data_IF_043912438517
#
_entry.id   IF_043912438517
#
_cell.length_a   1.000
_cell.length_b   1.000
_cell.length_c   1.000
_cell.angle_alpha   90.00
_cell.angle_beta   90.00
_cell.angle_gamma   90.00
#
_symmetry.space_group_name_H-M   'P 1'
#
loop_
_entity.id
_entity.type
_entity.pdbx_description
1 polymer ?
#
# COMPACT_ATOMS: atom_id res chain seq x y z
N UNK A 1 -43.32 28.06 -9.95
CA UNK A 1 -42.73 26.78 -10.58
C UNK A 1 -41.21 26.74 -9.42
N UNK A 2 -41.40 25.38 -8.65
CA UNK A 2 -40.73 25.18 -7.68
C UNK A 2 -39.95 24.16 -8.11
N UNK A 3 -38.78 24.04 -7.70
CA UNK A 3 -37.07 23.21 -8.74
C UNK A 3 -37.15 22.74 -7.49
N UNK A 4 -37.56 21.43 -7.47
CA UNK A 4 -36.67 20.45 -6.55
C UNK A 4 -35.59 20.25 -6.55
N UNK A 5 -34.41 20.65 -5.48
CA UNK A 5 -33.79 20.28 -5.69
C UNK A 5 -33.26 18.43 -5.07
N UNK A 6 -32.86 17.58 -6.48
CA UNK A 6 -32.51 16.39 -5.84
C UNK A 6 -31.77 16.10 -4.83
N UNK A 7 -31.61 15.84 -3.71
CA UNK A 7 -30.69 15.89 -2.76
C UNK A 7 -29.92 14.24 -3.25
N UNK A 8 -28.53 14.24 -3.78
CA UNK A 8 -27.84 12.65 -3.66
C UNK A 8 -27.63 12.21 -1.84
N UNK A 9 -28.36 11.74 -1.62
CA UNK A 9 -27.93 10.86 -0.34
C UNK A 9 -26.58 10.18 -0.38
N UNK A 10 -25.98 10.41 0.55
CA UNK A 10 -25.13 9.89 0.44
C UNK A 10 -24.94 8.19 1.12
N UNK A 11 -25.30 7.68 0.09
CA UNK A 11 -25.20 5.88 1.06
C UNK A 11 -24.15 5.24 1.28
N UNK A 12 -23.65 4.06 2.45
CA UNK A 12 -22.28 3.32 2.19
C UNK A 12 -23.35 2.02 2.07
N UNK A 13 -22.50 1.14 1.51
CA UNK A 13 -22.71 -0.19 1.11
C UNK A 13 -21.49 -0.89 1.61
N UNK A 14 -21.84 -1.96 2.85
CA UNK A 14 -20.78 -2.98 3.22
C UNK A 14 -20.72 -3.96 1.89
N UNK A 15 -19.56 -4.13 1.63
CA UNK A 15 -18.90 -5.00 0.46
C UNK A 15 -17.88 -6.06 1.24
N UNK A 16 -18.03 -7.24 1.81
CA UNK A 16 -17.49 -8.13 2.16
C UNK A 16 -16.65 -8.66 1.13
N UNK A 17 -15.18 -9.28 2.35
CA UNK A 17 -14.64 -10.20 1.26
C UNK A 17 -14.30 -11.63 1.62
N UNK A 18 -15.94 -11.93 1.33
CA UNK A 18 -15.94 -13.59 1.86
C UNK A 18 -15.67 -14.30 0.81
N UNK A 19 -14.86 -14.96 0.77
CA UNK A 19 -14.82 -16.38 0.30
C UNK A 19 -15.92 -17.45 -0.48
N UNK A 20 -16.01 -17.93 -1.39
CA UNK A 20 -17.48 -19.09 -1.94
C UNK A 20 -17.13 -20.02 -1.17
N UNK A 21 -15.79 -19.93 -0.01
CA UNK A 21 -15.68 -21.35 0.42
C UNK A 21 -15.67 -21.58 2.12
N UNK A 22 -16.23 -22.09 2.94
CA UNK A 22 -16.49 -21.60 4.47
C UNK A 22 -14.98 -22.19 5.57
N UNK A 23 -14.08 -22.78 4.47
CA UNK A 23 -12.73 -22.89 5.32
C UNK A 23 -11.62 -21.99 5.43
N UNK A 24 -11.93 -20.63 4.11
CA UNK A 24 -10.79 -19.69 3.73
C UNK A 24 -11.39 -18.51 3.84
N UNK A 25 -11.94 -18.67 5.08
CA UNK A 25 -12.90 -17.13 5.53
C UNK A 25 -11.68 -15.83 5.48
N UNK A 26 -11.65 -14.79 5.84
CA UNK A 26 -11.04 -13.79 6.59
C UNK A 26 -11.81 -14.17 8.01
N UNK A 27 -11.21 -14.70 8.70
CA UNK A 27 -12.00 -15.46 10.06
C UNK A 27 -11.86 -13.74 11.05
N UNK A 28 -12.14 -14.08 12.35
CA UNK A 28 -12.50 -13.14 13.32
C UNK A 28 -11.22 -12.28 13.73
N UNK A 29 -10.16 -12.86 12.92
CA UNK A 29 -8.44 -12.23 13.30
C UNK A 29 -8.07 -11.16 12.34
N UNK A 30 -8.93 -11.13 11.09
CA UNK A 30 -8.72 -10.50 9.92
C UNK A 30 -8.82 -8.95 10.06
N UNK A 31 -7.99 -7.84 10.02
CA UNK A 31 -7.93 -6.50 10.12
C UNK A 31 -7.37 -6.09 8.35
N UNK A 32 -8.11 -4.78 8.19
CA UNK A 32 -7.63 -4.10 7.26
C UNK A 32 -6.85 -2.67 7.40
N UNK A 33 -5.78 -2.49 6.70
CA UNK A 33 -5.00 -1.30 7.35
C UNK A 33 -4.99 -0.15 6.67
N UNK A 34 -5.22 -0.50 5.18
CA UNK A 34 -5.37 0.57 3.36
C UNK A 34 -5.84 -0.18 2.65
N UNK A 35 -6.56 0.88 2.29
CA UNK A 35 -6.98 0.43 0.62
C UNK A 35 -6.97 1.90 -0.20
N UNK A 36 -6.52 1.12 -1.27
CA UNK A 36 -5.40 2.05 -2.81
C UNK A 36 -7.09 1.55 -3.88
N UNK A 37 -7.79 2.98 -4.69
CA UNK A 37 -8.84 2.57 -5.45
C UNK A 37 -8.55 3.77 -6.77
N UNK A 38 -8.58 2.89 -8.51
CA UNK A 38 -8.30 3.32 -9.03
C UNK A 38 -9.32 3.68 -10.33
N UNK A 39 -10.24 2.99 -10.10
CA UNK A 39 -11.61 2.81 -10.81
C UNK A 39 -12.66 2.07 -9.98
N UNK A 40 -13.99 1.86 -10.84
CA UNK A 40 -15.05 0.66 -10.27
C UNK A 40 -14.55 -0.38 -10.13
N UNK A 41 -13.70 -0.90 -10.90
CA UNK A 41 -13.02 -2.37 -11.28
C UNK A 41 -11.72 -2.69 -10.46
N UNK A 42 -11.54 -1.66 -9.97
CA UNK A 42 -10.04 -1.52 -9.78
C UNK A 42 -9.36 -1.36 -8.02
N UNK A 43 -9.83 -2.25 -7.05
CA UNK A 43 -9.37 -1.60 -5.83
C UNK A 43 -8.42 -2.12 -5.47
N UNK A 44 -7.48 -2.20 -4.51
CA UNK A 44 -6.68 -3.15 -3.54
C UNK A 44 -6.93 -2.85 -2.62
N UNK A 45 -7.26 -3.92 -1.06
CA UNK A 45 -6.94 -3.50 0.44
C UNK A 45 -6.23 -4.88 1.01
N UNK A 46 -5.01 -3.93 2.70
CA UNK A 46 -4.44 -5.09 2.72
C UNK A 46 -4.53 -4.89 3.96
N UNK A 47 -3.34 -5.66 4.71
CA UNK A 47 -3.49 -5.95 5.88
C UNK A 47 -3.13 -7.40 6.73
N UNK A 48 -3.66 -8.31 7.58
CA UNK A 48 -3.13 -9.13 8.39
C UNK A 48 -4.31 -9.93 9.02
N UNK A 49 -4.19 -11.04 8.75
CA UNK A 49 -4.97 -11.83 10.25
C UNK A 49 -4.03 -12.35 10.97
N UNK A 50 -4.25 -12.12 12.51
CA UNK A 50 -3.42 -12.60 13.69
C UNK A 50 -3.29 -13.46 14.15
N UNK A 51 -5.15 -14.20 13.70
CA UNK A 51 -5.40 -15.39 15.10
C UNK A 51 -6.03 -16.58 13.86
N UNK A 52 -5.20 -17.19 12.46
CA UNK A 52 -6.08 -17.70 11.54
C UNK A 52 -5.49 -19.22 11.91
N UNK A 53 -6.23 -19.96 11.14
CA UNK A 53 -6.29 -21.40 11.68
C UNK A 53 -4.58 -22.02 11.56
N UNK A 54 -3.92 -20.80 10.56
CA UNK A 54 -2.54 -21.53 9.90
C UNK A 54 -1.80 -20.57 10.76
N UNK A 55 -1.74 -19.97 12.13
CA UNK A 55 -1.01 -19.02 12.13
C UNK A 55 -1.59 -17.07 11.82
N UNK A 56 -0.75 -16.26 12.13
CA UNK A 56 -0.50 -15.50 12.15
C UNK A 56 -0.29 -14.94 10.04
N UNK A 57 -0.86 -13.97 9.23
CA UNK A 57 -0.82 -14.24 8.02
C UNK A 57 -1.03 -12.75 7.12
N UNK A 58 -0.03 -12.79 6.34
CA UNK A 58 -0.75 -11.42 5.07
C UNK A 58 -1.74 -11.13 4.72
N UNK A 59 -2.95 -10.77 4.46
CA UNK A 59 -3.68 -10.09 3.59
C UNK A 59 -4.07 -9.26 2.88
N UNK A 60 -4.46 -10.05 1.55
CA UNK A 60 -4.52 -8.64 0.20
C UNK A 60 -5.56 -9.25 -0.58
N UNK A 61 -6.30 -8.34 -0.76
CA UNK A 61 -7.51 -8.25 -1.29
C UNK A 61 -7.47 -7.49 -2.75
N UNK A 62 -7.83 -7.87 -3.71
CA UNK A 62 -8.44 -7.17 -5.01
C UNK A 62 -10.11 -6.79 -5.44
N UNK A 63 -10.27 -5.71 -5.58
CA UNK A 63 -11.92 -5.62 -6.04
C UNK A 63 -11.96 -5.51 -7.71
N UNK A 64 -12.76 -6.30 -7.91
CA UNK A 64 -12.67 -6.87 -9.46
C UNK A 64 -14.30 -6.00 -10.07
N UNK A 65 -14.50 -5.06 -9.56
CA UNK A 65 -15.95 -4.51 -10.36
C UNK A 65 -17.40 -5.18 -9.55
N UNK A 66 -16.96 -6.34 -8.86
CA UNK A 66 -18.44 -7.13 -8.61
C UNK A 66 -17.68 -7.60 -7.23
N UNK A 67 -16.65 -8.43 -6.62
CA UNK A 67 -16.21 -8.70 -5.40
C UNK A 67 -14.95 -8.95 -5.40
N UNK A 68 -14.56 -8.78 -3.60
CA UNK A 68 -12.77 -8.84 -3.56
C UNK A 68 -12.03 -10.05 -3.83
N UNK A 69 -11.33 -10.35 -4.00
CA UNK A 69 -10.70 -11.61 -4.24
C UNK A 69 -9.13 -11.41 -3.65
N UNK A 70 -9.14 -12.37 -2.41
CA UNK A 70 -7.66 -12.80 -1.98
C UNK A 70 -6.73 -12.92 -3.18
N UNK A 71 -5.51 -12.16 -3.17
CA UNK A 71 -4.23 -12.33 -4.28
C UNK A 71 -3.10 -13.26 -3.46
N UNK A 72 -2.44 -13.84 -4.21
CA UNK A 72 -1.21 -15.00 -3.58
C UNK A 72 -0.18 -14.20 -3.64
N UNK A 73 0.71 -14.36 -2.36
CA UNK A 73 1.69 -13.40 -2.43
C UNK A 73 3.01 -14.31 -1.86
N UNK A 74 4.42 -13.71 -2.23
CA UNK A 74 5.55 -14.27 -2.50
C UNK A 74 5.94 -14.39 -0.86
N UNK A 75 6.04 -16.46 -0.79
CA UNK A 75 6.26 -16.54 0.25
C UNK A 75 6.86 -15.58 1.43
N UNK A 76 7.82 -14.83 1.03
CA UNK A 76 8.85 -13.67 2.12
C UNK A 76 7.57 -12.74 2.00
N UNK A 77 6.35 -12.64 1.78
CA UNK A 77 6.07 -11.50 2.42
C UNK A 77 4.15 -11.94 2.71
N UNK A 78 3.93 -13.25 2.83
CA UNK A 78 2.75 -13.93 3.37
C UNK A 78 2.45 -14.17 4.62
N UNK A 79 3.92 -13.70 5.48
CA UNK A 79 3.58 -13.84 6.90
C UNK A 79 3.86 -12.93 7.39
N UNK A 80 3.74 -11.46 6.65
CA UNK A 80 4.46 -9.95 7.24
C UNK A 80 3.20 -9.12 7.50
N UNK A 81 2.58 -8.32 8.00
CA UNK A 81 2.20 -7.26 8.26
C UNK A 81 1.75 -6.58 6.87
N UNK A 82 0.90 -6.37 6.31
CA UNK A 82 0.89 -5.47 5.00
C UNK A 82 0.16 -3.94 5.43
N UNK A 83 0.72 -2.63 5.38
CA UNK A 83 0.13 -1.99 6.08
C UNK A 83 -0.10 -0.55 5.63
N UNK A 84 0.82 -0.73 3.95
CA UNK A 84 0.40 0.45 2.96
C UNK A 84 0.34 -0.29 1.92
N UNK A 85 -0.71 0.21 0.56
CA UNK A 85 -0.85 0.22 -0.50
C UNK A 85 -1.37 1.05 -0.98
N UNK A 86 -0.33 1.12 -2.21
CA UNK A 86 -0.59 2.16 -3.02
C UNK A 86 -0.63 2.03 -4.80
N UNK A 87 -1.52 2.24 -5.68
CA UNK A 87 -1.95 1.98 -6.78
C UNK A 87 -2.00 2.99 -8.48
N UNK A 88 -0.99 3.23 -9.05
CA UNK A 88 -0.98 3.88 -10.01
C UNK A 88 -1.73 3.01 -11.46
N UNK A 89 -1.92 2.12 -11.60
CA UNK A 89 -2.25 1.13 -12.58
C UNK A 89 -3.33 -0.17 -12.07
N UNK A 90 -3.96 -1.17 -13.03
CA UNK A 90 -4.24 -2.04 -12.28
C UNK A 90 -3.08 -3.27 -12.36
N UNK A 91 -1.69 -2.78 -13.16
CA UNK A 91 -0.92 -3.44 -13.00
C UNK A 91 0.60 -3.45 -12.51
N UNK A 92 0.36 -1.89 -11.86
CA UNK A 92 1.32 -1.45 -10.92
C UNK A 92 1.13 -1.08 -9.68
N UNK A 93 1.10 -1.84 -9.11
CA UNK A 93 0.34 -1.60 -7.32
C UNK A 93 1.47 -2.21 -6.57
N UNK A 94 1.83 -1.01 -5.27
CA UNK A 94 2.78 -1.60 -4.21
C UNK A 94 2.49 -1.72 -3.28
N UNK A 95 2.92 -2.26 -2.01
CA UNK A 95 2.16 -2.39 -0.88
C UNK A 95 3.80 -2.48 -0.36
N UNK A 96 3.64 -1.78 1.11
CA UNK A 96 4.64 -1.91 2.46
C UNK A 96 4.17 -2.97 2.60
N UNK A 97 5.22 -4.03 3.42
CA UNK A 97 4.99 -5.17 4.05
C UNK A 97 5.88 -4.99 5.27
N UNK A 98 5.75 -5.20 6.30
CA UNK A 98 6.22 -5.15 8.03
C UNK A 98 6.34 -6.10 8.79
N UNK A 99 7.18 -6.55 9.94
CA UNK A 99 7.09 -7.67 10.82
C UNK A 99 7.79 -6.92 11.85
N UNK A 100 7.03 -6.20 13.12
CA UNK A 100 6.93 -5.64 14.40
C UNK A 100 8.54 -6.33 15.58
N UNK A 101 8.22 -7.82 15.09
CA UNK A 101 8.66 -8.78 16.02
C UNK A 101 10.07 -9.26 15.68
N UNK A 102 10.25 -9.57 13.94
CA UNK A 102 11.22 -10.03 13.63
C UNK A 102 12.40 -8.71 13.08
N UNK A 103 11.75 -7.38 12.58
CA UNK A 103 12.42 -6.69 12.17
C UNK A 103 12.36 -7.12 10.18
N UNK A 104 11.59 -8.20 9.99
CA UNK A 104 11.48 -8.18 8.63
C UNK A 104 10.77 -7.11 7.50
N UNK A 105 11.13 -6.56 6.74
CA UNK A 105 10.61 -5.48 5.75
C UNK A 105 10.67 -5.73 4.69
N UNK A 106 10.00 -5.16 3.46
CA UNK A 106 10.34 -4.94 2.16
C UNK A 106 8.36 -4.23 1.36
N UNK A 107 9.22 -4.25 0.14
CA UNK A 107 7.84 -4.06 -0.54
C UNK A 107 7.78 -5.26 -1.42
N UNK A 108 6.35 -4.85 -1.86
CA UNK A 108 5.71 -5.94 -2.73
C UNK A 108 5.44 -5.19 -4.02
N UNK A 109 5.77 -5.68 -5.22
CA UNK A 109 5.54 -5.01 -6.35
C UNK A 109 4.73 -6.18 -7.22
N UNK A 110 3.07 -5.54 -7.46
CA UNK A 110 2.87 -6.36 -8.65
C UNK A 110 2.80 -5.49 -10.35
N UNK A 111 3.07 -6.11 -10.98
CA UNK A 111 3.78 -5.86 -12.28
C UNK A 111 2.67 -6.10 -13.65
N UNK A 112 1.54 -6.83 -12.94
CA UNK A 112 0.18 -7.25 -13.44
C UNK A 112 0.07 -8.31 -13.76
N UNK A 113 1.32 -9.28 -13.79
CA UNK A 113 1.34 -10.54 -13.70
C UNK A 113 1.23 -11.47 -12.19
N UNK A 114 2.42 -10.86 -11.59
CA UNK A 114 2.89 -11.55 -10.50
C UNK A 114 3.57 -10.01 -9.52
N UNK A 115 3.46 -10.95 -8.28
CA UNK A 115 3.61 -9.89 -7.07
C UNK A 115 5.02 -10.26 -6.99
N UNK A 116 6.14 -9.24 -6.56
CA UNK A 116 7.55 -9.27 -5.92
C UNK A 116 8.18 -9.20 -5.38
N UNK A 117 8.68 -9.49 -3.92
CA UNK A 117 9.26 -9.16 -2.69
C UNK A 117 10.48 -8.46 -2.96
N UNK A 118 10.39 -6.92 -2.82
CA UNK A 118 11.78 -6.39 -2.75
C UNK A 118 12.23 -6.38 -0.99
N UNK A 119 13.13 -6.72 -0.96
CA UNK A 119 14.45 -6.40 -0.01
C UNK A 119 14.49 -5.29 0.51
N UNK A 120 13.76 -4.23 1.50
CA UNK A 120 13.73 -2.89 1.65
C UNK A 120 13.61 -2.64 3.30
N UNK A 121 14.60 -2.16 3.91
CA UNK A 121 14.25 -2.52 5.57
C UNK A 121 13.57 -1.16 6.18
N UNK A 122 12.86 -1.08 7.06
CA UNK A 122 12.29 0.28 7.89
C UNK A 122 11.54 0.88 6.81
N UNK A 123 10.58 0.11 6.25
CA UNK A 123 9.85 1.10 4.74
C UNK A 123 8.63 2.32 5.42
N UNK A 124 8.31 2.80 5.00
CA UNK A 124 7.10 3.69 5.99
C UNK A 124 5.99 4.30 5.09
N UNK A 125 6.23 4.29 3.68
CA UNK A 125 5.73 4.95 2.68
C UNK A 125 6.19 4.45 1.42
N UNK A 126 4.94 3.95 0.24
CA UNK A 126 5.26 3.57 -0.96
C UNK A 126 3.86 4.57 -2.02
N UNK A 127 4.66 4.96 -3.12
CA UNK A 127 3.95 6.07 -3.95
C UNK A 127 4.23 5.34 -5.23
N UNK A 128 3.27 4.69 -5.99
CA UNK A 128 3.28 4.10 -6.85
C UNK A 128 2.51 5.30 -8.07
N UNK A 129 4.14 4.72 -9.24
CA UNK A 129 3.81 6.16 -10.03
C UNK A 129 3.66 5.23 -11.81
N UNK A 130 3.31 5.83 -12.29
CA UNK A 130 3.57 5.48 -14.11
C UNK A 130 4.55 4.99 -14.75
N UNK A 131 4.47 3.78 -15.55
CA UNK A 131 5.61 3.00 -15.98
C UNK A 131 6.15 2.13 -14.78
N UNK A 132 5.61 1.79 -14.37
CA UNK A 132 5.85 0.57 -13.38
C UNK A 132 7.04 1.08 -12.21
N UNK A 133 6.82 2.10 -12.04
CA UNK A 133 7.39 3.35 -11.05
C UNK A 133 6.99 2.99 -9.55
N UNK A 134 8.14 3.50 -8.53
CA UNK A 134 7.45 3.85 -7.68
C UNK A 134 8.67 4.89 -6.44
N UNK A 135 7.87 5.47 -6.03
CA UNK A 135 9.01 5.82 -4.69
C UNK A 135 8.76 5.15 -3.28
N UNK A 136 9.84 4.69 -2.74
CA UNK A 136 9.83 3.89 -1.79
C UNK A 136 10.72 5.30 -0.80
N UNK A 137 9.64 5.23 0.82
CA UNK A 137 10.59 6.21 2.00
C UNK A 137 11.06 4.89 2.74
N UNK A 138 11.97 5.18 3.49
CA UNK A 138 12.55 4.49 4.54
C UNK A 138 13.25 5.62 5.31
N UNK A 139 13.74 4.58 7.01
CA UNK A 139 14.64 5.31 7.69
C UNK A 139 15.98 6.21 6.99
N UNK A 140 15.63 7.22 6.78
CA UNK A 140 16.87 8.80 6.43
C UNK A 140 17.14 8.57 4.73
N UNK A 141 16.17 7.67 4.24
CA UNK A 141 16.25 7.31 2.16
C UNK A 141 14.93 7.70 1.76
N UNK A 142 14.84 8.37 0.44
CA UNK A 142 14.13 8.02 -0.43
C UNK A 142 14.47 7.15 -1.70
N UNK A 143 13.64 6.29 -2.01
CA UNK A 143 14.07 5.04 -3.18
C UNK A 143 13.54 5.61 -4.39
N UNK A 144 13.61 5.72 -5.17
CA UNK A 144 13.00 5.60 -6.82
C UNK A 144 13.42 4.14 -7.54
N UNK A 145 12.21 3.31 -7.65
CA UNK A 145 12.18 1.99 -8.09
C UNK A 145 12.05 2.68 -9.53
N UNK A 146 12.87 2.36 -11.02
CA UNK A 146 12.29 2.53 -11.99
C UNK A 146 11.61 1.75 -12.83
N UNK A 147 11.13 0.66 -12.82
CA UNK A 147 10.43 -0.55 -13.11
C UNK A 147 11.52 -1.86 -13.66
N UNK A 148 12.84 -1.46 -13.68
CA UNK A 148 13.52 -2.53 -14.46
C UNK A 148 13.92 -3.34 -13.09
N UNK A 149 14.04 -2.96 -12.16
CA UNK A 149 14.21 -3.93 -10.73
C UNK A 149 15.53 -3.17 -9.94
N UNK A 150 16.01 -1.94 -10.41
CA UNK A 150 16.60 -0.87 -9.61
C UNK A 150 16.20 -0.33 -8.58
N UNK A 151 16.88 0.53 -7.77
CA UNK A 151 16.23 1.43 -6.36
C UNK A 151 17.43 2.52 -6.72
N UNK A 152 17.19 3.44 -7.17
CA UNK A 152 17.84 4.71 -6.56
C UNK A 152 17.66 5.35 -5.61
N UNK A 153 18.77 5.32 -4.88
CA UNK A 153 18.25 5.51 -3.38
C UNK A 153 19.18 6.90 -2.83
N UNK A 154 18.29 8.15 -2.09
CA UNK A 154 18.81 9.18 -1.97
C UNK A 154 18.84 9.59 -0.36
N UNK A 155 19.32 10.83 0.21
CA UNK A 155 19.08 10.69 1.55
C UNK A 155 17.95 11.84 1.73
N UNK A 156 17.33 11.64 2.64
CA UNK A 156 16.68 12.76 3.27
C UNK A 156 16.95 13.35 4.41
N UNK A 157 16.78 14.22 5.06
CA UNK A 157 17.03 14.84 6.35
C UNK A 157 16.11 14.40 7.66
N UNK A 158 15.26 14.01 7.24
CA UNK A 158 14.19 13.28 7.93
C UNK A 158 13.25 12.25 7.75
N UNK A 159 12.78 11.39 8.65
CA UNK A 159 11.96 10.34 8.70
C UNK A 159 10.32 10.47 8.10
N UNK A 160 10.15 10.15 6.85
CA UNK A 160 8.89 10.78 6.33
C UNK A 160 7.94 9.44 6.92
N UNK A 161 6.18 9.69 7.17
CA UNK A 161 5.46 9.17 7.92
C UNK A 161 4.51 8.98 6.86
N UNK A 162 4.17 10.01 6.18
CA UNK A 162 3.03 10.21 4.85
C UNK A 162 3.61 10.87 3.72
N UNK A 163 3.47 10.49 2.79
CA UNK A 163 3.86 11.23 1.36
C UNK A 163 2.69 11.16 0.37
N UNK A 164 2.64 12.36 -0.43
CA UNK A 164 1.68 12.21 -1.58
C UNK A 164 2.55 12.91 -2.96
N UNK A 165 2.08 12.27 -3.94
CA UNK A 165 2.64 13.16 -4.96
C UNK A 165 1.92 13.24 -6.49
N UNK A 166 2.15 14.41 -7.24
CA UNK A 166 1.42 15.05 -8.41
C UNK A 166 2.22 14.12 -9.61
N UNK A 167 3.83 13.88 -9.27
CA UNK A 167 4.53 13.05 -10.74
C UNK A 167 5.84 12.32 -9.88
N UNK A 168 6.64 11.55 -10.20
CA UNK A 168 7.62 11.12 -10.08
C UNK A 168 8.64 12.36 -9.58
N UNK A 169 8.38 13.53 -9.85
CA UNK A 169 9.12 14.48 -9.87
C UNK A 169 8.79 15.51 -8.38
N UNK A 170 7.66 15.53 -8.30
CA UNK A 170 6.84 16.41 -7.87
C UNK A 170 6.38 15.63 -6.88
N UNK A 171 6.79 15.96 -4.98
CA UNK A 171 6.27 14.99 -3.82
C UNK A 171 6.31 15.61 -2.88
N UNK A 172 5.13 15.60 -1.90
CA UNK A 172 5.19 16.10 -0.46
C UNK A 172 5.13 15.11 0.07
N UNK A 173 6.33 15.41 1.35
CA UNK A 173 6.41 14.45 2.14
C UNK A 173 6.51 15.09 3.91
N UNK A 174 5.63 14.49 4.48
CA UNK A 174 5.78 15.13 6.16
C UNK A 174 6.35 13.45 6.96
N UNK A 175 6.67 14.43 7.97
CA UNK A 175 7.49 13.50 8.93
C UNK A 175 8.04 14.18 10.31
N UNK A 176 9.20 13.63 10.44
CA UNK A 176 10.21 13.92 11.53
C UNK A 176 11.67 14.05 11.30
N UNK A 177 12.08 15.21 11.61
CA UNK A 177 13.91 15.39 11.26
C UNK A 177 14.47 14.64 12.20
N UNK A 178 15.35 13.49 11.76
CA UNK A 178 16.04 12.67 11.88
C UNK A 178 17.15 13.18 13.37
N UNK A 179 16.55 12.71 14.79
CA UNK A 179 17.76 13.01 16.10
C UNK A 179 17.44 14.17 16.83
N UNK A 180 16.08 15.01 16.24
CA UNK A 180 15.67 16.73 16.81
C UNK A 180 14.35 16.53 17.03
N UNK A 181 13.31 15.32 16.21
CA UNK A 181 12.48 15.01 17.09
C UNK A 181 11.00 15.94 16.49
N UNK A 182 11.64 17.03 15.41
CA UNK A 182 10.59 18.00 15.15
C UNK A 182 10.11 17.94 13.92
N UNK A 183 8.41 18.48 14.00
CA UNK A 183 7.86 17.89 12.45
C UNK A 183 8.77 18.66 11.59
N UNK A 184 8.30 17.92 10.37
CA UNK A 184 9.49 18.23 9.03
C UNK A 184 8.23 18.04 7.98
N UNK A 185 8.19 18.81 6.93
CA UNK A 185 7.31 19.11 5.64
C UNK A 185 8.72 19.32 4.61
N UNK A 186 8.63 18.40 3.52
CA UNK A 186 9.67 18.21 3.06
C UNK A 186 8.41 18.75 1.38
N UNK A 187 9.33 18.99 0.19
CA UNK A 187 9.11 19.30 -0.74
C UNK A 187 10.12 18.56 -2.54
N UNK A 188 10.01 17.46 -2.96
CA UNK A 188 10.83 17.44 -3.96
C UNK A 188 10.44 17.94 -5.33
N UNK A 189 11.06 18.25 -6.19
CA UNK A 189 10.60 19.29 -6.99
C UNK A 189 11.19 18.67 -8.62
N UNK A 190 12.20 17.61 -8.37
CA UNK A 190 13.32 16.79 -9.36
C UNK A 190 14.28 17.56 -10.27
N UNK A 191 14.80 18.46 -9.74
CA UNK A 191 15.62 19.58 -9.71
C UNK A 191 17.18 19.08 -9.08
#
# INVERSE_FOLDING_TARGET
MIAYALSLLLSWHLVYAEPKHPWLDLDHGTSFTEVSALDARHAWAVGENQWGTDGHYSVLVRWDGRSWRRETLPRKGAWLDLTRVDASSPRNVWVVASDNESGEDGLLHYDGRRWRFLGLKTVSEALAMGGQRAWAFTDGHASLYDGTRRLRSDRVPFEVSAADALSDGDIWAVGRESGEFRPAIAHFDGT
#
